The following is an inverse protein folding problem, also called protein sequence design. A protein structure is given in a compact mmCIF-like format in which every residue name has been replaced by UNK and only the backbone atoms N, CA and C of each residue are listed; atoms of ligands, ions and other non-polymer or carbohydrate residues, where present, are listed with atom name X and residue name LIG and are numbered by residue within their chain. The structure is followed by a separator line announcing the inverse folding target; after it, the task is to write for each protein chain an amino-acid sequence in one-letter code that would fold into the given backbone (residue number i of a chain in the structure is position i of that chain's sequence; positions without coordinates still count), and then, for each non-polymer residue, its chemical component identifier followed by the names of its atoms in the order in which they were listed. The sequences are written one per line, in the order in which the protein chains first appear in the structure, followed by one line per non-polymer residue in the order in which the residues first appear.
data_IF_894541671573
#
_entry.id   IF_894541671573
#
_cell.length_a   1.000
_cell.length_b   1.000
_cell.length_c   1.000
_cell.angle_alpha   90.00
_cell.angle_beta   90.00
_cell.angle_gamma   90.00
#
_symmetry.space_group_name_H-M   'P 1'
#
loop_
_entity.id
_entity.type
_entity.pdbx_description
1 polymer ?
#
# COMPACT_ATOMS: atom_id res chain seq x y z
N UNK A 1 -73.19 36.79 10.26
CA UNK A 1 -72.63 36.44 11.59
C UNK A 1 -71.89 35.09 11.31
N UNK A 2 -70.59 34.47 10.88
CA UNK A 2 -69.89 33.61 11.39
C UNK A 2 -68.65 34.11 11.63
N UNK A 3 -68.21 33.43 13.11
CA UNK A 3 -67.62 33.10 13.65
C UNK A 3 -65.82 32.44 13.09
N UNK A 4 -64.94 33.39 12.78
CA UNK A 4 -63.72 32.90 12.72
C UNK A 4 -63.27 31.77 13.49
N UNK A 5 -62.71 30.77 13.12
CA UNK A 5 -62.13 29.54 14.12
C UNK A 5 -60.95 29.53 14.02
N UNK A 6 -59.80 30.45 14.69
CA UNK A 6 -58.34 30.41 14.91
C UNK A 6 -57.78 28.74 15.14
N UNK A 7 -56.90 28.46 14.16
CA UNK A 7 -56.43 27.02 14.12
C UNK A 7 -54.98 27.24 14.47
N UNK A 8 -55.02 26.99 15.85
CA UNK A 8 -53.09 27.22 16.58
C UNK A 8 -52.60 26.03 15.73
N UNK A 9 -51.25 26.21 14.87
CA UNK A 9 -50.68 24.95 14.15
C UNK A 9 -49.67 25.33 15.28
N UNK A 10 -49.37 23.96 16.26
CA UNK A 10 -48.37 23.78 17.40
C UNK A 10 -47.35 23.13 16.56
N UNK A 11 -45.80 24.03 16.22
CA UNK A 11 -45.16 23.60 15.84
C UNK A 11 -43.95 23.10 16.32
N UNK A 12 -43.67 21.98 16.53
CA UNK A 12 -43.05 20.63 17.26
C UNK A 12 -41.54 21.00 16.27
N UNK A 13 -40.92 21.77 17.03
CA UNK A 13 -39.12 21.75 16.98
C UNK A 13 -38.45 20.39 17.33
N UNK A 14 -38.68 19.62 16.83
CA UNK A 14 -37.71 18.41 16.56
C UNK A 14 -35.75 19.18 16.89
N UNK A 15 -35.64 19.17 18.18
CA UNK A 15 -34.15 19.37 18.12
C UNK A 15 -33.09 18.14 17.35
N UNK A 16 -32.59 18.07 16.94
CA UNK A 16 -31.55 17.09 16.34
C UNK A 16 -30.30 17.79 17.08
N UNK A 17 -30.16 17.22 18.13
CA UNK A 17 -28.94 17.17 18.71
C UNK A 17 -27.94 16.42 17.58
N UNK A 18 -26.71 16.62 17.47
CA UNK A 18 -26.25 15.57 16.64
C UNK A 18 -25.89 14.92 17.67
N UNK A 19 -25.97 13.13 17.25
CA UNK A 19 -25.18 12.20 17.61
C UNK A 19 -23.56 12.69 17.41
N UNK A 20 -23.04 12.90 18.32
CA UNK A 20 -21.47 13.04 18.43
C UNK A 20 -21.17 11.49 18.75
N UNK A 21 -20.80 10.98 17.66
CA UNK A 21 -20.12 9.58 17.66
C UNK A 21 -19.19 9.34 18.84
N UNK A 22 -19.77 8.83 19.69
CA UNK A 22 -18.85 8.02 20.90
C UNK A 22 -17.01 8.01 20.37
N UNK A 23 -16.64 8.85 20.28
CA UNK A 23 -15.04 8.76 20.29
C UNK A 23 -14.55 7.47 21.05
N UNK A 24 -14.04 6.37 20.17
CA UNK A 24 -13.42 5.24 20.60
C UNK A 24 -12.27 5.36 21.87
N UNK A 25 -12.52 4.96 22.88
CA UNK A 25 -11.27 5.17 24.03
C UNK A 25 -10.13 4.71 23.20
N UNK A 26 -9.07 5.95 23.56
CA UNK A 26 -7.58 6.10 22.97
C UNK A 26 -6.64 5.09 23.19
N UNK A 27 -6.74 4.27 22.52
CA UNK A 27 -5.82 3.12 22.88
C UNK A 27 -4.59 2.62 22.92
N UNK A 28 -4.15 2.85 24.12
CA UNK A 28 -3.01 2.88 24.82
C UNK A 28 -1.75 2.23 23.85
N UNK A 29 -1.09 2.89 23.21
CA UNK A 29 0.19 2.25 22.86
C UNK A 29 1.11 1.62 23.48
N UNK A 30 1.44 0.08 23.96
CA UNK A 30 2.00 -0.64 24.08
C UNK A 30 2.32 -1.82 23.57
N UNK A 31 3.69 -2.51 23.39
CA UNK A 31 3.80 -4.05 23.30
C UNK A 31 2.48 -4.93 23.40
N UNK A 32 2.19 -5.00 24.33
CA UNK A 32 0.89 -5.99 24.67
C UNK A 32 -0.09 -5.75 24.03
N UNK A 33 -0.76 -4.44 23.35
CA UNK A 33 -2.07 -3.89 22.48
C UNK A 33 -1.50 -4.06 21.14
N UNK A 34 -0.61 -3.83 20.74
CA UNK A 34 0.16 -4.21 19.42
C UNK A 34 0.22 -5.81 19.23
N UNK A 35 0.74 -6.33 20.19
CA UNK A 35 0.38 -8.04 19.49
C UNK A 35 -0.92 -8.79 19.75
N UNK A 36 -1.97 -7.87 20.84
CA UNK A 36 -3.30 -8.35 20.19
C UNK A 36 -3.85 -7.92 19.22
N UNK A 37 -3.47 -6.55 18.65
CA UNK A 37 -3.79 -6.21 17.51
C UNK A 37 -3.37 -6.90 16.33
N UNK A 38 -2.13 -7.28 16.21
CA UNK A 38 -1.37 -8.17 15.36
C UNK A 38 -1.90 -9.42 15.29
N UNK A 39 -2.30 -10.27 16.47
CA UNK A 39 -2.76 -11.64 16.49
C UNK A 39 -4.64 -11.73 15.60
N UNK A 40 -5.10 -10.56 16.00
CA UNK A 40 -6.17 -10.58 15.26
C UNK A 40 -6.33 -9.92 14.02
N UNK A 41 -5.71 -9.34 13.15
CA UNK A 41 -5.46 -9.16 12.06
C UNK A 41 -4.85 -10.26 11.18
N UNK A 42 -4.07 -11.36 11.76
CA UNK A 42 -3.42 -12.66 11.21
C UNK A 42 -4.77 -13.49 11.40
N UNK A 43 -5.92 -13.74 12.56
CA UNK A 43 -7.09 -14.65 12.35
C UNK A 43 -7.43 -13.85 11.20
N UNK A 44 -7.87 -12.66 11.32
CA UNK A 44 -8.49 -12.50 9.73
C UNK A 44 -8.28 -12.64 8.74
N UNK A 45 -6.76 -13.04 7.99
CA UNK A 45 -5.98 -13.67 7.38
C UNK A 45 -5.91 -14.88 7.21
N UNK A 46 -6.37 -15.86 8.19
CA UNK A 46 -6.23 -17.59 8.41
C UNK A 46 -7.52 -17.78 7.37
N UNK A 47 -8.57 -16.89 8.23
CA UNK A 47 -10.09 -16.79 8.16
C UNK A 47 -10.12 -16.94 6.25
N UNK A 48 -9.66 -15.63 6.01
CA UNK A 48 -10.08 -15.05 4.84
C UNK A 48 -9.52 -16.02 3.17
N UNK A 49 -8.66 -16.95 4.05
CA UNK A 49 -7.74 -17.32 2.94
C UNK A 49 -8.89 -18.13 1.88
N UNK A 50 -8.58 -18.35 0.88
CA UNK A 50 -9.22 -19.25 -0.26
C UNK A 50 -8.84 -20.71 -0.32
N UNK A 51 -9.21 -21.45 -0.81
CA UNK A 51 -9.03 -22.57 -0.70
C UNK A 51 -7.46 -22.88 -1.21
N UNK A 52 -7.43 -22.50 -2.33
CA UNK A 52 -6.28 -22.72 -3.23
C UNK A 52 -4.87 -21.38 -2.67
N UNK A 53 -4.84 -21.21 -1.78
CA UNK A 53 -4.10 -20.04 -0.51
C UNK A 53 -3.81 -18.59 -0.98
N UNK A 54 -4.59 -18.32 -2.28
CA UNK A 54 -4.41 -17.23 -2.68
C UNK A 54 -5.59 -16.13 -1.47
N UNK A 55 -5.49 -14.71 -1.36
CA UNK A 55 -6.55 -14.06 -1.15
C UNK A 55 -7.27 -12.86 -1.74
N UNK A 56 -8.73 -12.95 -1.48
CA UNK A 56 -9.21 -12.18 -2.27
C UNK A 56 -9.93 -12.96 -4.01
N UNK A 57 -11.20 -12.00 -4.23
CA UNK A 57 -11.80 -12.54 -5.19
C UNK A 57 -12.59 -11.25 -5.91
N UNK A 58 -12.91 -11.97 -7.56
CA UNK A 58 -13.38 -10.65 -8.35
C UNK A 58 -15.27 -10.39 -7.30
N UNK A 59 -15.30 -10.51 -6.38
CA UNK A 59 -16.48 -10.11 -5.95
C UNK A 59 -16.79 -9.05 -5.84
N UNK A 60 -17.56 -8.22 -6.83
CA UNK A 60 -18.08 -6.75 -6.47
C UNK A 60 -18.50 -5.80 -5.02
N UNK A 61 -17.46 -5.58 -4.39
CA UNK A 61 -17.76 -4.63 -3.42
C UNK A 61 -18.55 -3.42 -3.53
N UNK A 62 -18.95 -2.61 -4.66
CA UNK A 62 -18.97 -1.48 -4.91
C UNK A 62 -19.90 -1.11 -6.54
N UNK A 63 -20.68 -0.70 -7.08
CA UNK A 63 -21.27 -0.34 -8.23
C UNK A 63 -20.16 -0.16 -9.25
N UNK A 64 -19.32 1.25 -9.08
CA UNK A 64 -18.53 1.60 -9.70
C UNK A 64 -16.84 0.53 -9.25
N UNK A 65 -16.69 0.07 -10.40
CA UNK A 65 -15.34 -0.43 -10.08
C UNK A 65 -14.18 0.02 -11.25
N UNK A 66 -12.91 0.37 -10.67
CA UNK A 66 -12.02 0.92 -11.50
C UNK A 66 -11.51 -0.21 -12.49
N UNK A 67 -11.87 -0.14 -13.67
CA UNK A 67 -10.97 -0.71 -15.12
C UNK A 67 -10.44 -2.02 -14.47
N UNK A 68 -11.25 -3.17 -14.43
CA UNK A 68 -10.89 -4.41 -14.09
C UNK A 68 -12.07 -5.15 -15.30
N UNK A 69 -12.10 -4.94 -15.81
CA UNK A 69 -13.45 -5.90 -17.07
C UNK A 69 -12.90 -7.60 -17.48
N UNK A 70 -11.60 -7.65 -17.65
CA UNK A 70 -10.80 -9.02 -17.80
C UNK A 70 -10.40 -9.14 -16.62
N UNK A 71 -10.67 -11.22 -16.67
CA UNK A 71 -10.10 -11.85 -15.48
C UNK A 71 -8.63 -11.87 -15.51
N UNK A 72 -7.59 -11.13 -16.79
CA UNK A 72 -6.12 -11.17 -16.38
C UNK A 72 -6.10 -10.32 -15.59
N UNK A 73 -6.86 -9.21 -15.42
CA UNK A 73 -6.90 -7.96 -14.08
C UNK A 73 -6.93 -8.05 -12.46
N UNK A 74 -7.78 -9.69 -12.85
CA UNK A 74 -8.59 -9.87 -11.40
C UNK A 74 -7.27 -10.86 -11.05
N UNK A 75 -6.34 -11.86 -11.87
CA UNK A 75 -4.84 -12.41 -11.83
C UNK A 75 -4.62 -11.23 -11.31
N UNK A 76 -3.69 -10.28 -11.29
CA UNK A 76 -2.92 -9.14 -11.02
C UNK A 76 -3.50 -8.66 -9.75
N UNK A 77 -4.42 -8.18 -9.72
CA UNK A 77 -5.14 -7.81 -8.12
C UNK A 77 -4.99 -8.82 -7.06
N UNK A 78 -5.22 -10.20 -7.11
CA UNK A 78 -4.90 -10.97 -6.77
C UNK A 78 -3.47 -11.71 -6.24
N UNK A 79 -2.97 -11.23 -7.22
CA UNK A 79 -1.56 -11.54 -7.09
C UNK A 79 -0.49 -10.59 -5.87
N UNK A 80 -1.13 -9.13 -6.21
CA UNK A 80 -0.64 -7.76 -5.12
C UNK A 80 -1.22 -8.54 -4.16
N UNK A 81 -2.73 -8.79 -3.96
CA UNK A 81 -3.32 -9.01 -2.59
C UNK A 81 -2.95 -10.33 -1.96
N UNK A 82 -2.29 -10.98 -2.49
CA UNK A 82 -2.08 -12.37 -1.66
C UNK A 82 -0.25 -12.18 -1.47
N UNK A 83 0.23 -11.25 -2.39
CA UNK A 83 1.80 -10.88 -2.33
C UNK A 83 1.64 -10.58 -0.79
N UNK A 84 1.07 -9.55 -0.03
CA UNK A 84 0.99 -8.53 0.84
C UNK A 84 -0.19 -8.82 1.86
N UNK A 85 -0.73 -9.82 1.58
CA UNK A 85 -1.17 -10.39 2.91
C UNK A 85 -0.56 -11.57 3.68
N UNK A 86 0.39 -11.94 2.86
CA UNK A 86 1.45 -13.22 3.11
C UNK A 86 3.04 -12.50 3.42
N UNK A 87 3.28 -11.15 2.79
CA UNK A 87 4.57 -10.66 3.24
C UNK A 87 3.64 -10.10 4.95
N UNK A 88 2.73 -9.71 5.12
CA UNK A 88 2.07 -9.56 6.48
C UNK A 88 2.23 -10.57 7.69
N UNK A 89 1.97 -11.94 7.17
CA UNK A 89 2.03 -12.81 7.99
C UNK A 89 3.00 -13.59 8.33
N UNK A 90 4.14 -13.69 7.40
CA UNK A 90 5.68 -13.31 7.42
C UNK A 90 5.70 -12.95 8.89
N UNK A 91 5.72 -11.38 8.47
CA UNK A 91 6.41 -10.24 9.26
C UNK A 91 5.74 -9.77 10.50
N UNK A 92 4.73 -10.76 10.96
CA UNK A 92 3.91 -10.82 12.37
C UNK A 92 4.39 -11.75 13.09
N UNK A 93 5.67 -12.68 12.64
CA UNK A 93 5.85 -13.52 13.84
C UNK A 93 5.21 -14.48 13.94
N UNK A 94 4.03 -14.59 13.60
CA UNK A 94 3.16 -15.66 14.51
C UNK A 94 3.52 -16.99 13.98
N UNK A 95 3.68 -17.91 14.65
CA UNK A 95 4.40 -19.60 14.96
C UNK A 95 3.39 -20.44 15.01
N UNK A 96 2.36 -19.95 15.63
CA UNK A 96 0.94 -20.96 15.76
C UNK A 96 0.62 -21.82 14.37
N UNK A 97 0.26 -22.89 14.89
CA UNK A 97 0.35 -24.30 13.44
C UNK A 97 -0.94 -23.54 12.59
N UNK A 98 -1.64 -23.30 12.69
CA UNK A 98 -2.67 -22.16 11.92
C UNK A 98 -2.27 -21.41 10.41
N UNK A 99 -1.40 -20.22 11.36
CA UNK A 99 -0.63 -19.45 10.89
C UNK A 99 0.19 -19.86 9.55
N UNK A 100 1.06 -20.52 10.59
CA UNK A 100 2.31 -21.58 9.09
C UNK A 100 1.82 -22.18 8.12
N UNK A 101 0.50 -22.82 8.55
CA UNK A 101 -0.24 -23.74 7.78
C UNK A 101 -0.65 -22.68 6.38
N UNK A 102 -1.65 -21.65 6.70
CA UNK A 102 -1.56 -20.13 5.88
C UNK A 102 -0.45 -19.68 5.00
N UNK A 103 0.54 -19.71 5.51
CA UNK A 103 1.78 -19.27 4.81
C UNK A 103 2.21 -20.45 4.05
N UNK A 104 1.94 -21.76 4.24
CA UNK A 104 2.55 -22.78 3.54
C UNK A 104 1.48 -22.33 2.05
N UNK A 105 0.66 -22.53 2.07
CA UNK A 105 -0.24 -22.61 1.21
C UNK A 105 -0.22 -21.56 0.41
N UNK A 106 -0.11 -19.80 0.63
CA UNK A 106 0.23 -18.90 0.16
C UNK A 106 1.33 -19.03 -0.52
N UNK A 107 2.50 -19.75 0.12
CA UNK A 107 3.55 -20.26 -0.33
C UNK A 107 3.89 -20.47 -1.73
N UNK A 108 3.12 -21.95 -1.62
CA UNK A 108 2.50 -22.82 -2.84
C UNK A 108 1.77 -22.19 -3.98
N UNK A 109 0.46 -21.14 -3.91
CA UNK A 109 -0.07 -20.45 -4.50
C UNK A 109 1.25 -19.77 -5.24
N UNK A 110 2.13 -18.72 -4.87
CA UNK A 110 2.95 -18.03 -5.38
C UNK A 110 3.89 -18.14 -6.09
N UNK A 111 4.47 -19.48 -6.02
CA UNK A 111 4.74 -20.32 -6.69
C UNK A 111 4.06 -21.08 -8.03
N UNK A 112 3.26 -21.55 -7.37
CA UNK A 112 2.42 -21.59 -9.16
C UNK A 112 2.12 -21.00 -9.83
N UNK A 113 1.39 -19.75 -9.31
CA UNK A 113 0.64 -18.77 -9.80
C UNK A 113 1.78 -17.61 -10.76
N UNK A 114 2.47 -16.62 -10.17
CA UNK A 114 3.23 -15.93 -10.41
C UNK A 114 3.98 -15.83 -11.29
N UNK A 115 4.74 -16.89 -12.11
CA UNK A 115 4.87 -17.27 -13.16
C UNK A 115 4.19 -16.82 -14.42
N UNK A 116 2.97 -17.37 -14.36
CA UNK A 116 1.88 -16.66 -15.15
C UNK A 116 1.38 -15.48 -15.39
N UNK A 117 2.00 -14.76 -14.47
CA UNK A 117 1.47 -13.00 -14.37
C UNK A 117 1.76 -12.18 -15.41
N UNK A 118 1.05 -11.63 -16.26
CA UNK A 118 1.06 -11.14 -17.38
C UNK A 118 -0.26 -9.50 -17.70
N UNK A 119 -0.01 -8.87 -18.57
CA UNK A 119 -0.57 -8.05 -18.44
C UNK A 119 -2.20 -8.15 -19.24
N UNK A 120 -3.05 -7.67 -18.60
CA UNK A 120 -4.18 -8.29 -18.97
C UNK A 120 -4.90 -7.72 -20.25
N UNK A 121 -4.47 -6.73 -20.56
CA UNK A 121 -4.87 -5.85 -21.80
C UNK A 121 -4.55 -4.82 -22.00
N UNK A 122 -4.84 -4.04 -23.51
CA UNK A 122 -4.32 -3.05 -23.81
C UNK A 122 -3.80 -1.40 -22.85
N UNK A 123 -4.52 -1.85 -21.81
CA UNK A 123 -5.32 -0.33 -21.19
C UNK A 123 -4.97 -0.47 -19.93
N UNK A 124 -4.57 -2.17 -19.14
CA UNK A 124 -4.57 -2.26 -17.89
C UNK A 124 -2.92 -2.70 -17.78
N UNK A 125 -1.96 -2.09 -16.95
CA UNK A 125 -0.77 -2.91 -16.41
C UNK A 125 -0.78 -3.29 -14.84
N UNK A 126 -1.71 -3.61 -14.08
CA UNK A 126 -1.89 -3.89 -13.15
C UNK A 126 -0.73 -4.83 -12.27
N UNK A 127 -0.45 -5.62 -13.39
CA UNK A 127 0.33 -6.54 -13.19
C UNK A 127 1.88 -6.06 -12.73
N UNK A 128 2.10 -4.82 -12.80
CA UNK A 128 3.42 -4.35 -12.30
C UNK A 128 3.08 -4.50 -10.79
N UNK A 129 2.21 -4.08 -10.61
CA UNK A 129 1.59 -4.37 -8.49
C UNK A 129 1.67 -5.77 -8.02
N UNK A 130 1.51 -6.33 -9.15
CA UNK A 130 1.17 -8.05 -8.91
C UNK A 130 2.72 -8.53 -8.98
N UNK A 131 3.63 -8.27 -9.65
CA UNK A 131 5.37 -8.34 -9.53
C UNK A 131 5.77 -7.81 -8.47
N UNK A 132 5.37 -6.36 -7.96
CA UNK A 132 6.11 -6.04 -7.00
C UNK A 132 5.73 -6.51 -5.70
N UNK A 133 4.16 -6.91 -5.66
CA UNK A 133 4.20 -7.46 -4.26
C UNK A 133 4.75 -8.48 -3.68
N UNK A 134 4.34 -9.27 -5.30
CA UNK A 134 4.95 -10.79 -4.77
C UNK A 134 6.31 -11.22 -4.76
N UNK A 135 6.71 -9.92 -5.41
CA UNK A 135 8.59 -9.83 -5.18
C UNK A 135 8.81 -9.79 -3.85
N UNK A 136 8.02 -9.14 -3.09
CA UNK A 136 8.23 -8.63 -1.47
C UNK A 136 7.81 -9.53 -0.36
N UNK A 137 6.61 -10.22 -0.93
CA UNK A 137 6.54 -12.05 -0.25
C UNK A 137 7.26 -13.42 -0.72
N UNK A 138 7.87 -12.94 -1.74
CA UNK A 138 9.30 -13.90 -2.52
C UNK A 138 10.06 -13.75 -1.47
N UNK A 139 11.00 -12.75 -1.36
CA UNK A 139 11.87 -11.97 -0.29
C UNK A 139 11.80 -12.31 1.17
N UNK A 140 10.43 -12.41 1.85
CA UNK A 140 10.37 -12.76 3.18
C UNK A 140 9.89 -14.20 3.36
N UNK A 141 9.47 -15.07 2.06
CA UNK A 141 9.93 -16.56 1.81
C UNK A 141 10.89 -17.09 1.66
N UNK A 142 12.10 -16.74 1.04
CA UNK A 142 13.68 -16.73 0.87
C UNK A 142 14.06 -16.44 2.42
N UNK A 143 13.94 -15.41 3.31
CA UNK A 143 14.81 -15.01 4.49
C UNK A 143 13.79 -16.44 5.43
N UNK A 144 12.78 -16.79 5.22
CA UNK A 144 12.36 -17.83 6.65
C UNK A 144 12.69 -19.04 5.89
N UNK A 145 13.12 -19.44 4.92
CA UNK A 145 13.40 -20.57 4.35
C UNK A 145 14.36 -21.13 5.06
N UNK A 146 14.39 -22.97 5.03
CA UNK A 146 14.99 -23.52 6.06
C UNK A 146 15.92 -24.16 5.32
N UNK A 147 16.11 -24.73 4.11
CA UNK A 147 16.94 -25.17 3.11
C UNK A 147 17.78 -24.04 1.88
N UNK A 148 19.08 -24.41 1.62
CA UNK A 148 19.64 -23.68 0.16
C UNK A 148 18.65 -23.80 -0.75
N UNK A 149 18.07 -24.64 -0.75
CA UNK A 149 17.30 -25.58 -2.18
C UNK A 149 15.84 -24.22 -1.45
N UNK A 150 15.17 -23.97 -1.13
CA UNK A 150 14.53 -23.56 -0.70
C UNK A 150 14.63 -21.59 -1.47
N UNK A 151 15.89 -21.70 -0.25
CA UNK A 151 16.17 -20.04 -0.91
C UNK A 151 16.36 -20.20 -2.69
N UNK A 152 17.39 -20.62 -3.36
CA UNK A 152 17.92 -20.82 -4.44
C UNK A 152 16.39 -20.70 -5.48
N UNK A 153 15.24 -21.69 -4.52
CA UNK A 153 13.51 -21.83 -5.52
C UNK A 153 13.29 -20.44 -5.58
N UNK A 154 13.10 -19.72 -4.24
CA UNK A 154 12.99 -17.97 -3.95
C UNK A 154 13.46 -17.03 -5.01
N UNK A 155 15.20 -17.49 -4.64
CA UNK A 155 15.77 -16.37 -5.53
C UNK A 155 15.68 -16.70 -7.06
N UNK A 156 15.81 -17.91 -7.96
CA UNK A 156 15.16 -17.84 -9.26
C UNK A 156 13.86 -17.17 -9.13
N UNK A 157 12.61 -17.21 -8.48
CA UNK A 157 11.28 -17.06 -9.04
C UNK A 157 11.30 -15.40 -8.80
N UNK A 158 12.23 -14.82 -7.25
CA UNK A 158 12.03 -13.35 -7.25
C UNK A 158 12.91 -12.63 -8.73
N UNK A 159 13.39 -13.91 -8.96
CA UNK A 159 14.72 -12.77 -10.55
C UNK A 159 13.60 -12.91 -11.76
N UNK A 160 12.52 -14.26 -11.85
CA UNK A 160 11.88 -14.44 -13.13
C UNK A 160 10.93 -12.97 -12.81
N UNK A 161 10.21 -12.31 -11.09
CA UNK A 161 9.29 -11.39 -11.42
C UNK A 161 10.06 -10.05 -11.93
N UNK A 162 11.78 -10.21 -11.55
CA UNK A 162 12.25 -8.49 -11.82
C UNK A 162 11.74 -8.34 -13.30
N UNK A 163 12.66 -9.62 -13.90
CA UNK A 163 12.60 -9.54 -15.45
C UNK A 163 11.16 -9.51 -15.90
N UNK A 164 10.26 -10.06 -15.43
CA UNK A 164 8.73 -9.65 -16.25
C UNK A 164 8.67 -8.21 -15.86
N UNK A 165 8.16 -7.52 -14.55
CA UNK A 165 8.47 -6.39 -14.74
C UNK A 165 9.35 -5.77 -15.49
N UNK A 166 9.76 -5.35 -15.68
CA UNK A 166 11.08 -4.82 -16.38
C UNK A 166 10.62 -4.58 -17.79
N UNK A 167 9.40 -5.89 -18.67
CA UNK A 167 9.19 -5.56 -19.93
C UNK A 167 8.05 -4.30 -19.61
N UNK A 168 7.27 -4.09 -18.77
CA UNK A 168 6.48 -3.19 -18.25
C UNK A 168 7.44 -1.68 -17.89
N UNK A 169 8.50 -1.06 -17.96
CA UNK A 169 8.85 0.32 -17.77
C UNK A 169 8.41 0.96 -18.92
N UNK A 170 7.52 2.10 -18.56
CA UNK A 170 7.90 3.20 -20.32
C UNK A 170 8.84 3.77 -20.18
N UNK A 171 9.31 3.70 -21.38
CA UNK A 171 10.23 4.60 -21.86
C UNK A 171 11.24 5.65 -21.46
N UNK A 172 9.85 6.35 -20.83
CA UNK A 172 10.55 7.84 -19.90
C UNK A 172 11.34 7.01 -18.48
N UNK A 173 11.19 5.67 -18.67
CA UNK A 173 11.80 5.31 -16.73
C UNK A 173 10.49 5.04 -16.09
N UNK A 174 10.32 4.38 -15.65
CA UNK A 174 9.46 3.84 -14.24
C UNK A 174 8.17 3.09 -15.01
N UNK A 175 7.30 2.96 -14.23
CA UNK A 175 6.22 1.94 -14.06
C UNK A 175 4.84 3.31 -13.69
N UNK A 176 3.46 2.99 -14.28
CA UNK A 176 2.67 3.16 -14.34
C UNK A 176 1.43 1.71 -13.51
N UNK A 177 -0.14 2.33 -13.98
CA UNK A 177 -0.87 0.81 -13.76
C UNK A 177 -2.18 0.85 -14.83
N UNK A 178 -1.60 1.99 -15.55
CA UNK A 178 -2.68 2.61 -16.77
C UNK A 178 -2.06 2.44 -17.99
N UNK A 179 -2.83 2.21 -19.27
CA UNK A 179 -2.04 2.86 -20.58
C UNK A 179 -2.86 3.31 -20.70
N UNK A 180 -3.35 4.24 -21.05
CA UNK A 180 -4.97 4.83 -21.71
C UNK A 180 -4.36 4.64 -23.01
N UNK A 181 -3.40 5.41 -23.32
CA UNK A 181 -3.06 6.24 -24.51
C UNK A 181 -2.62 5.59 -25.86
N UNK A 182 -2.85 3.86 -25.77
CA UNK A 182 -2.80 2.87 -26.84
C UNK A 182 -1.65 2.34 -26.79
N UNK A 183 -1.93 0.74 -27.60
CA UNK A 183 -1.33 -0.55 -27.91
C UNK A 183 -0.77 -0.96 -27.22
N UNK A 184 -0.23 -2.44 -27.28
CA UNK A 184 -0.40 -3.18 -26.64
C UNK A 184 1.42 -3.56 -25.66
N UNK A 185 2.27 -1.72 -26.24
CA UNK A 185 3.26 -1.53 -25.49
C UNK A 185 3.61 -0.62 -24.55
N UNK A 186 4.38 -0.99 -23.36
CA UNK A 186 4.58 0.19 -22.48
C UNK A 186 5.69 0.71 -22.51
N UNK A 187 6.46 0.26 -24.18
CA UNK A 187 7.64 0.95 -24.50
C UNK A 187 7.75 2.46 -25.16
N UNK A 188 6.78 2.96 -24.88
CA UNK A 188 6.34 4.75 -25.58
C UNK A 188 5.87 5.22 -24.54
N UNK A 189 6.02 7.11 -24.27
CA UNK A 189 5.71 7.80 -23.52
C UNK A 189 4.57 7.41 -23.59
N UNK A 190 3.82 7.17 -22.12
CA UNK A 190 2.04 7.11 -21.89
C UNK A 190 1.87 8.38 -21.25
N UNK A 191 2.49 8.75 -20.59
CA UNK A 191 2.15 10.04 -19.93
C UNK A 191 1.61 10.03 -18.94
N UNK A 192 2.17 8.25 -18.46
CA UNK A 192 0.94 7.79 -17.01
C UNK A 192 2.12 6.96 -16.27
N UNK A 193 2.92 7.12 -16.22
CA UNK A 193 4.29 6.84 -15.37
C UNK A 193 3.85 7.55 -14.18
N UNK A 194 3.84 6.90 -13.13
CA UNK A 194 3.81 7.46 -11.78
C UNK A 194 4.69 7.54 -11.05
N UNK A 195 5.05 8.43 -10.13
CA UNK A 195 6.48 8.16 -8.97
C UNK A 195 6.17 7.10 -7.97
N UNK A 196 4.78 6.74 -7.66
CA UNK A 196 4.58 6.16 -6.66
C UNK A 196 4.47 4.44 -6.92
N UNK A 197 4.17 4.04 -8.09
CA UNK A 197 4.10 2.79 -8.75
C UNK A 197 5.35 2.20 -9.19
N UNK A 198 6.24 3.53 -9.30
CA UNK A 198 8.03 3.22 -9.85
C UNK A 198 8.35 2.83 -8.33
N UNK A 199 8.54 3.59 -7.69
CA UNK A 199 8.53 4.09 -5.96
C UNK A 199 8.33 2.53 -5.28
N UNK A 200 7.59 1.91 -5.50
CA UNK A 200 6.78 0.78 -5.35
C UNK A 200 7.76 -0.65 -6.15
N UNK A 201 7.79 -0.56 -7.26
CA UNK A 201 8.48 -1.33 -7.63
C UNK A 201 10.05 -1.01 -7.42
N UNK A 202 10.59 -0.39 -7.83
CA UNK A 202 11.99 -0.25 -7.04
C UNK A 202 12.21 -0.78 -5.85
N UNK A 203 11.47 -0.31 -4.57
CA UNK A 203 11.74 -0.77 -3.46
C UNK A 203 11.65 -2.07 -3.04
N UNK A 204 10.87 -2.87 -3.87
CA UNK A 204 10.33 -4.02 -3.97
C UNK A 204 11.96 -5.00 -4.57
N UNK A 205 12.35 -4.10 -5.67
CA UNK A 205 13.60 -4.40 -6.16
C UNK A 205 15.03 -4.41 -5.62
N UNK A 206 14.73 -3.62 -5.11
CA UNK A 206 15.98 -3.05 -3.92
C UNK A 206 15.95 -3.97 -3.00
N UNK A 207 15.04 -4.38 -2.39
CA UNK A 207 14.60 -5.40 -1.04
C UNK A 207 14.98 -6.79 -1.76
N UNK A 208 14.56 -7.01 -2.81
CA UNK A 208 15.28 -8.26 -3.01
C UNK A 208 16.61 -8.49 -3.63
N UNK A 209 17.15 -7.58 -4.40
CA UNK A 209 19.02 -7.26 -4.56
C UNK A 209 19.43 -7.39 -3.10
N UNK A 210 18.97 -7.05 -2.14
CA UNK A 210 19.69 -6.93 -0.78
C UNK A 210 19.86 -8.19 0.19
N UNK A 211 18.49 -9.01 0.03
CA UNK A 211 18.13 -10.15 0.99
C UNK A 211 17.61 -11.46 0.11
N UNK A 212 17.88 -11.49 -0.99
CA UNK A 212 17.77 -12.70 -1.60
C UNK A 212 19.30 -12.29 -3.06
N UNK A 213 19.95 -11.56 -3.24
CA UNK A 213 20.84 -11.34 -4.40
C UNK A 213 20.35 -11.49 -5.59
N UNK A 214 19.12 -11.04 -5.94
CA UNK A 214 18.82 -11.14 -7.60
C UNK A 214 19.59 -10.18 -8.30
N UNK A 215 19.80 -10.05 -9.36
CA UNK A 215 20.37 -9.23 -10.81
C UNK A 215 19.40 -7.96 -10.73
N UNK A 216 19.61 -6.82 -10.84
CA UNK A 216 19.11 -5.52 -11.09
C UNK A 216 19.57 -5.30 -13.15
N UNK A 217 19.20 -4.80 -13.10
CA UNK A 217 19.23 -3.81 -14.72
C UNK A 217 19.64 -2.58 -14.35
N UNK A 218 20.82 -2.07 -14.42
CA UNK A 218 21.19 -0.79 -13.99
C UNK A 218 20.90 0.53 -14.80
N UNK A 219 20.43 0.10 -15.85
CA UNK A 219 19.41 1.04 -17.33
C UNK A 219 18.70 1.11 -16.47
N UNK A 220 18.08 -0.06 -16.23
CA UNK A 220 16.18 0.47 -15.91
C UNK A 220 16.07 1.17 -14.70
N UNK A 221 17.01 0.90 -13.44
CA UNK A 221 17.06 1.31 -12.23
C UNK A 221 17.45 2.74 -12.45
N UNK A 222 18.60 3.18 -13.18
CA UNK A 222 19.13 4.22 -13.69
C UNK A 222 17.82 5.50 -14.38
N UNK A 223 16.68 4.73 -15.05
CA UNK A 223 15.80 5.65 -16.00
C UNK A 223 15.01 5.43 -15.04
N UNK A 224 14.66 5.13 -13.93
CA UNK A 224 13.07 4.95 -13.28
C UNK A 224 13.67 5.74 -12.22
N UNK A 225 14.72 5.89 -11.72
CA UNK A 225 14.97 7.12 -10.55
C UNK A 225 15.02 8.38 -11.37
N UNK A 226 15.58 8.84 -12.33
CA UNK A 226 15.45 9.67 -13.40
C UNK A 226 14.20 10.08 -13.45
N UNK A 227 12.83 8.78 -13.69
CA UNK A 227 11.44 9.37 -13.56
C UNK A 227 10.89 9.59 -12.23
N UNK A 228 11.31 9.50 -11.16
CA UNK A 228 11.11 9.93 -9.66
C UNK A 228 11.30 10.91 -9.52
N UNK A 229 12.75 11.53 -10.07
CA UNK A 229 13.77 12.49 -9.87
C UNK A 229 12.90 13.86 -10.93
N UNK A 230 11.94 13.80 -12.11
CA UNK A 230 11.40 14.23 -12.93
C UNK A 230 10.03 14.66 -12.21
N UNK A 231 9.83 14.12 -11.03
CA UNK A 231 8.11 14.33 -10.65
C UNK A 231 8.11 15.18 -9.32
N UNK A 232 9.58 14.88 -8.94
CA UNK A 232 10.05 15.74 -7.35
C UNK A 232 9.28 17.22 -7.33
N UNK A 233 9.03 17.45 -6.38
CA UNK A 233 8.72 19.35 -6.12
C UNK A 233 9.76 19.65 -5.26
N UNK A 234 10.03 21.22 -4.99
CA UNK A 234 11.18 21.42 -4.00
C UNK A 234 11.27 21.20 -2.86
N UNK A 235 9.79 21.24 -2.11
CA UNK A 235 9.37 20.68 -0.87
C UNK A 235 9.71 18.84 -0.82
N UNK A 236 10.06 18.28 -1.81
CA UNK A 236 10.45 16.81 -1.88
C UNK A 236 8.95 16.05 -1.76
N UNK A 237 7.15 16.86 -2.13
CA UNK A 237 6.44 16.26 -2.54
C UNK A 237 7.07 15.66 -3.82
N UNK A 238 5.47 14.71 -4.56
CA UNK A 238 5.78 14.60 -5.95
C UNK A 238 4.36 14.51 -6.94
N UNK A 239 4.39 14.98 -7.92
CA UNK A 239 2.89 14.95 -8.92
C UNK A 239 2.90 13.22 -8.69
N UNK A 240 1.92 13.68 -9.23
CA UNK A 240 0.49 12.08 -9.44
C UNK A 240 1.70 11.07 -10.65
N UNK A 241 1.43 11.67 -11.86
CA UNK A 241 2.33 11.40 -12.87
C UNK A 241 3.17 12.26 -13.35
N UNK A 242 3.97 11.71 -14.91
CA UNK A 242 4.80 12.04 -15.65
C UNK A 242 4.07 13.44 -16.31
N UNK A 243 2.62 12.74 -16.46
CA UNK A 243 1.64 13.71 -17.00
C UNK A 243 1.16 15.15 -16.62
N UNK A 244 1.72 14.85 -15.46
CA UNK A 244 1.26 15.96 -14.36
C UNK A 244 2.03 17.05 -14.15
N UNK A 245 3.52 16.38 -14.46
CA UNK A 245 4.79 17.90 -14.32
C UNK A 245 4.25 18.74 -14.59
N UNK A 246 3.72 19.28 -15.78
CA UNK A 246 3.23 20.29 -16.51
C UNK A 246 1.84 21.37 -15.57
N UNK A 247 1.25 20.31 -14.70
CA UNK A 247 0.41 21.08 -13.59
C UNK A 247 0.34 20.55 -12.46
N UNK A 248 1.78 21.17 -11.66
CA UNK A 248 2.16 21.16 -10.64
C UNK A 248 1.08 21.86 -8.95
N UNK A 249 0.01 22.43 -9.93
CA UNK A 249 -0.88 22.79 -9.11
C UNK A 249 -2.71 22.31 -8.41
N UNK A 250 -2.57 21.48 -9.26
CA UNK A 250 -3.64 20.31 -9.09
C UNK A 250 -3.38 19.81 -7.82
N UNK A 251 -4.92 19.53 -7.31
CA UNK A 251 -5.14 19.34 -5.76
C UNK A 251 -4.32 18.06 -5.39
N UNK A 252 -4.31 16.78 -6.43
CA UNK A 252 -3.46 15.90 -6.03
C UNK A 252 -2.23 16.02 -6.02
N UNK A 253 -1.37 16.88 -6.48
CA UNK A 253 -0.10 17.01 -6.50
C UNK A 253 0.23 18.36 -5.48
N UNK A 254 -0.27 18.74 -4.60
CA UNK A 254 -0.22 19.61 -3.27
C UNK A 254 0.17 18.74 -2.27
N UNK A 255 1.10 19.12 -1.62
CA UNK A 255 1.80 18.33 -0.11
C UNK A 255 0.56 17.25 0.27
N UNK A 256 -0.49 17.96 0.85
CA UNK A 256 -1.62 17.11 1.28
C UNK A 256 -1.98 16.41 0.35
N UNK A 257 -2.31 15.98 -1.17
CA UNK A 257 -2.01 15.14 -1.69
C UNK A 257 -1.53 14.48 -2.14
N UNK A 258 -0.33 14.55 -1.74
CA UNK A 258 0.97 13.37 -2.18
C UNK A 258 1.51 13.04 -0.58
N UNK A 259 1.10 13.05 0.28
CA UNK A 259 1.43 12.71 1.95
C UNK A 259 2.00 11.08 1.68
N UNK A 260 1.19 9.92 0.79
CA UNK A 260 1.65 8.64 1.08
C UNK A 260 2.48 8.58 -0.12
N UNK A 261 2.10 9.08 -1.48
CA UNK A 261 3.46 8.91 -2.31
C UNK A 261 4.82 9.36 -2.01
N UNK A 262 4.99 10.79 -1.00
CA UNK A 262 6.52 11.29 -0.59
C UNK A 262 7.07 10.02 0.07
N UNK A 263 6.09 9.41 0.97
CA UNK A 263 6.71 8.26 1.84
C UNK A 263 7.84 7.63 0.94
N UNK A 264 6.70 6.92 0.00
CA UNK A 264 7.54 5.50 -0.95
C UNK A 264 8.32 6.21 -2.03
N UNK A 265 8.31 7.56 -2.10
CA UNK A 265 9.14 8.45 -2.98
C UNK A 265 10.38 8.79 -2.86
N UNK A 266 10.40 9.54 -1.70
CA UNK A 266 11.60 9.49 -0.87
C UNK A 266 12.14 8.51 -0.07
N UNK A 267 11.92 7.42 0.47
CA UNK A 267 12.25 5.90 0.57
C UNK A 267 13.06 5.35 -0.55
N UNK A 268 12.68 5.41 -1.57
CA UNK A 268 13.33 4.70 -2.98
C UNK A 268 14.61 5.20 -3.14
N UNK A 269 14.47 7.09 -3.38
CA UNK A 269 15.33 7.57 -3.92
C UNK A 269 16.92 7.49 -2.57
N UNK A 270 16.51 7.49 -1.03
CA UNK A 270 17.16 7.42 -0.15
C UNK A 270 18.02 5.89 -0.11
N UNK A 271 16.97 4.69 -0.63
CA UNK A 271 17.55 3.23 -0.81
C UNK A 271 18.69 3.12 -1.57
N UNK A 272 18.62 4.17 -3.04
CA UNK A 272 19.62 3.84 -3.99
C UNK A 272 20.51 5.37 -3.95
N UNK A 273 20.53 5.81 -2.48
CA UNK A 273 21.63 6.55 -2.51
C UNK A 273 21.59 8.53 -2.89
N UNK A 274 20.53 8.59 -3.24
CA UNK A 274 20.15 10.14 -3.39
C UNK A 274 20.40 10.85 -2.47
N UNK A 275 21.77 11.80 -2.16
CA UNK A 275 22.20 12.46 -0.93
C UNK A 275 21.09 13.69 -0.90
N UNK A 276 20.25 14.16 -2.03
CA UNK A 276 19.70 15.36 -1.11
C UNK A 276 18.42 14.97 -0.68
N UNK A 277 17.92 13.29 -0.42
CA UNK A 277 17.17 13.15 0.57
C UNK A 277 17.44 12.34 1.81
N UNK A 278 17.78 14.09 2.59
CA UNK A 278 18.12 13.90 4.05
C UNK A 278 18.00 13.09 5.24
N UNK A 279 18.02 13.26 6.43
CA UNK A 279 17.33 12.28 7.49
C UNK A 279 16.40 13.97 7.82
N UNK A 280 16.86 15.25 7.56
CA UNK A 280 15.52 16.12 7.63
C UNK A 280 14.28 16.13 7.06
N UNK A 281 14.78 16.08 5.77
CA UNK A 281 13.51 15.23 4.67
C UNK A 281 12.66 14.52 4.87
N UNK A 282 12.97 13.21 5.42
CA UNK A 282 12.58 12.03 5.86
C UNK A 282 11.60 12.64 7.15
N UNK A 283 12.17 13.15 8.09
CA UNK A 283 11.38 13.87 9.27
C UNK A 283 10.72 14.66 9.01
N UNK A 284 10.76 15.50 8.16
CA UNK A 284 9.59 16.46 7.87
C UNK A 284 8.50 15.53 7.32
N UNK A 285 8.98 15.00 6.51
CA UNK A 285 7.90 13.91 5.73
C UNK A 285 6.82 13.28 6.39
N UNK A 286 7.94 12.87 7.77
CA UNK A 286 7.07 11.85 8.59
C UNK A 286 5.98 12.21 9.38
N UNK A 287 6.46 13.26 10.10
CA UNK A 287 5.78 14.40 10.55
C UNK A 287 4.59 14.96 9.64
N UNK A 288 4.81 15.39 9.07
CA UNK A 288 3.46 16.02 7.98
C UNK A 288 2.32 14.70 7.47
N UNK A 289 3.13 13.58 7.50
CA UNK A 289 2.01 12.47 7.98
C UNK A 289 1.19 12.27 8.33
N UNK A 290 1.53 11.96 10.05
CA UNK A 290 0.96 12.11 11.42
C UNK A 290 -0.05 13.23 11.49
N UNK A 291 0.83 14.51 11.31
CA UNK A 291 0.12 15.33 11.63
C UNK A 291 -1.35 15.83 10.42
N UNK A 292 -1.50 14.65 9.21
CA UNK A 292 -2.27 15.57 8.20
C UNK A 292 -2.63 14.01 7.67
N UNK A 293 -2.89 13.45 8.77
CA UNK A 293 -2.98 11.68 8.26
C UNK A 293 -4.89 11.87 8.04
N UNK A 294 -5.43 12.96 8.42
CA UNK A 294 -6.61 13.42 8.14
C UNK A 294 -7.41 13.32 6.90
N UNK A 295 -6.56 14.12 6.35
CA UNK A 295 -6.82 14.53 4.80
C UNK A 295 -6.79 13.21 3.62
N UNK A 296 -5.64 11.80 4.29
CA UNK A 296 -5.99 10.61 3.59
C UNK A 296 -7.08 9.85 4.40
N UNK A 297 -7.39 9.88 5.91
CA UNK A 297 -8.26 9.43 6.15
C UNK A 297 -9.64 9.98 5.45
N UNK A 298 -9.99 10.57 4.96
CA UNK A 298 -11.51 11.31 4.03
C UNK A 298 -11.50 10.73 3.10
N UNK A 299 -10.35 10.14 2.54
CA UNK A 299 -10.34 9.15 1.41
C UNK A 299 -10.59 8.04 1.34
N UNK A 300 -10.89 7.27 2.99
CA UNK A 300 -10.93 5.94 3.37
C UNK A 300 -12.51 5.70 2.99
N UNK A 301 -12.42 4.13 2.45
CA UNK A 301 -14.18 3.81 2.01
C UNK A 301 -14.79 4.34 1.25
N UNK A 302 -14.34 5.43 0.51
CA UNK A 302 -14.99 6.44 -0.40
C UNK A 302 -14.90 5.12 -1.71
N UNK A 303 -15.87 5.33 -2.63
CA UNK A 303 -16.52 4.42 -3.28
C UNK A 303 -15.51 4.92 -4.50
N UNK A 304 -15.77 6.09 -4.95
CA UNK A 304 -15.02 7.23 -5.92
C UNK A 304 -13.98 7.43 -5.87
N UNK A 305 -13.27 7.09 -6.60
CA UNK A 305 -11.48 7.53 -6.44
C UNK A 305 -11.55 9.40 -6.64
N UNK A 306 -10.32 9.70 -6.49
CA UNK A 306 -10.51 10.59 -6.52
C UNK A 306 -11.65 12.23 -6.10
N UNK A 307 -12.19 11.92 -5.22
CA UNK A 307 -13.95 12.96 -4.96
C UNK A 307 -12.87 13.47 -3.85
N UNK A 308 -11.96 13.12 -2.69
CA UNK A 308 -11.68 14.15 -1.67
C UNK A 308 -10.95 15.38 -2.67
N UNK A 309 -11.58 16.37 -1.75
CA UNK A 309 -10.71 18.26 -1.44
C UNK A 309 -9.35 18.26 -2.51
N UNK A 310 -8.45 17.28 -2.06
CA UNK A 310 -7.17 16.50 -2.59
C UNK A 310 -6.96 16.25 -3.35
N UNK A 311 -7.89 15.37 -3.99
CA UNK A 311 -8.36 14.16 -4.89
C UNK A 311 -7.62 12.94 -4.43
N UNK A 312 -7.53 12.68 -3.34
CA UNK A 312 -6.76 11.83 -2.44
C UNK A 312 -7.74 10.49 -3.08
N UNK A 313 -7.58 9.39 -3.39
CA UNK A 313 -8.39 7.78 -3.25
C UNK A 313 -7.59 7.12 -2.05
N UNK A 314 -8.62 6.85 -1.32
CA UNK A 314 -9.02 5.64 -0.33
C UNK A 314 -7.66 4.60 -0.42
N UNK A 315 -6.98 4.04 -1.67
CA UNK A 315 -6.37 3.18 -1.57
C UNK A 315 -4.94 3.63 -1.38
N UNK A 316 -4.67 4.82 -0.63
CA UNK A 316 -3.59 5.44 -0.50
C UNK A 316 -3.26 5.64 1.25
N UNK A 317 -4.16 4.82 1.31
CA UNK A 317 -3.91 5.46 3.29
C UNK A 317 -2.82 4.08 3.63
N UNK A 318 -3.67 3.15 3.76
CA UNK A 318 -2.34 1.98 3.98
C UNK A 318 -1.39 1.78 3.27
N UNK A 319 -1.15 2.13 1.70
CA UNK A 319 -0.01 2.20 1.13
C UNK A 319 0.49 3.19 2.03
N UNK A 320 0.24 4.68 2.18
CA UNK A 320 0.84 5.43 3.02
C UNK A 320 1.98 5.29 4.34
N UNK A 321 0.68 4.38 4.98
CA UNK A 321 1.25 3.76 6.12
C UNK A 321 2.65 2.68 6.35
N UNK A 322 2.33 1.84 5.04
CA UNK A 322 3.41 1.19 4.74
C UNK A 322 4.69 1.82 4.65
N UNK A 323 4.65 2.67 4.01
CA UNK A 323 5.89 3.09 3.29
C UNK A 323 6.20 4.45 3.94
N UNK A 324 5.57 5.00 4.97
CA UNK A 324 6.30 5.81 6.34
C UNK A 324 7.44 4.59 7.23
N UNK A 325 6.85 3.19 7.30
CA UNK A 325 8.38 2.70 7.51
C UNK A 325 9.32 2.55 7.17
N UNK A 326 9.18 2.16 6.00
CA UNK A 326 10.31 2.10 4.72
C UNK A 326 10.72 3.49 4.53
N UNK A 327 10.13 4.61 4.90
CA UNK A 327 11.25 5.83 4.82
C UNK A 327 11.93 6.24 6.76
N UNK A 328 11.16 5.80 7.43
CA UNK A 328 11.42 6.42 9.12
C UNK A 328 12.49 5.43 9.06
N UNK A 329 12.43 4.06 8.48
CA UNK A 329 13.95 3.05 9.13
C UNK A 329 15.12 3.57 8.17
N UNK A 330 14.92 4.66 7.31
CA UNK A 330 16.58 5.18 7.10
C UNK A 330 16.77 6.04 8.14
N UNK A 331 16.07 6.88 9.17
CA UNK A 331 16.48 7.42 10.62
C UNK A 331 17.02 6.82 11.35
N UNK A 332 17.99 7.71 12.26
CA UNK A 332 18.88 6.71 13.51
C UNK A 332 17.92 6.40 13.83
N UNK A 333 18.86 5.01 14.77
CA UNK A 333 17.66 3.90 15.53
C UNK A 333 17.01 4.82 17.11
N UNK A 334 17.81 6.05 17.39
CA UNK A 334 17.61 6.49 18.16
C UNK A 334 15.84 7.63 18.09
N UNK A 335 15.64 7.59 16.61
CA UNK A 335 14.74 8.46 16.32
C UNK A 335 13.36 7.91 16.07
N UNK A 336 13.95 6.44 15.54
CA UNK A 336 12.68 5.38 15.54
C UNK A 336 11.27 5.01 16.00
N UNK A 337 11.53 4.58 17.42
CA UNK A 337 10.62 4.49 17.90
C UNK A 337 10.05 5.59 19.01
N UNK A 338 10.24 6.89 18.47
CA UNK A 338 9.09 8.22 18.44
C UNK A 338 8.05 8.05 17.51
N UNK A 339 8.55 7.88 16.21
CA UNK A 339 7.96 7.36 14.89
C UNK A 339 6.53 6.73 14.69
N UNK A 340 7.31 5.50 15.44
CA UNK A 340 6.80 4.32 15.26
C UNK A 340 5.61 4.54 16.26
N UNK A 341 5.83 4.56 17.83
CA UNK A 341 4.31 5.12 18.37
C UNK A 341 3.38 5.82 18.14
N UNK A 342 3.92 7.03 17.33
CA UNK A 342 2.99 7.50 16.74
C UNK A 342 1.54 7.39 15.49
N UNK A 343 2.48 6.39 14.62
CA UNK A 343 1.98 5.51 14.04
C UNK A 343 1.28 4.03 14.04
N UNK A 344 1.77 3.76 15.36
CA UNK A 344 1.27 2.18 16.08
C UNK A 344 -0.38 3.13 16.12
N UNK A 345 -0.45 4.45 17.18
CA UNK A 345 -1.75 4.73 17.40
C UNK A 345 -2.53 5.12 16.42
N UNK A 346 -2.16 5.69 15.14
CA UNK A 346 -3.28 5.96 13.80
C UNK A 346 -3.29 4.35 13.36
N UNK A 347 -2.63 3.22 14.02
CA UNK A 347 -3.34 1.53 12.55
C UNK A 347 -4.36 1.21 14.15
N UNK A 348 -3.76 1.49 14.97
CA UNK A 348 -4.29 0.63 16.37
C UNK A 348 -6.34 1.26 16.31
N UNK A 349 -5.90 2.83 16.26
CA UNK A 349 -7.78 3.31 16.25
C UNK A 349 -8.15 2.97 15.01
N UNK A 350 -7.86 1.86 13.64
CA UNK A 350 -8.07 1.76 12.71
C UNK A 350 -8.62 0.62 12.46
N UNK A 351 -8.26 -0.33 13.66
CA UNK A 351 -8.60 -1.31 13.15
C UNK A 351 -10.08 -1.97 12.82
N UNK A 352 -10.88 -2.49 12.32
CA UNK A 352 -12.48 -3.17 11.74
C UNK A 352 -12.53 -4.33 13.14
N UNK A 353 -13.94 -4.67 13.56
CA UNK A 353 -14.12 -5.34 14.31
C UNK A 353 -13.75 -6.77 14.02
N UNK A 354 -13.77 -6.94 12.95
CA UNK A 354 -13.39 -8.41 12.66
C UNK A 354 -11.72 -8.95 12.81
N UNK A 355 -10.69 -7.62 12.60
CA UNK A 355 -9.94 -7.74 13.18
C UNK A 355 -8.60 -7.26 11.63
N UNK A 356 -9.35 -6.73 10.62
CA UNK A 356 -8.98 -6.68 9.13
C UNK A 356 -8.38 -4.90 9.05
N UNK A 357 -7.72 -4.31 8.26
CA UNK A 357 -7.71 -2.91 8.25
C UNK A 357 -7.98 -2.89 6.45
N UNK A 358 -9.03 -1.55 6.32
CA UNK A 358 -9.07 -1.27 4.71
C UNK A 358 -9.28 -0.18 4.39
N UNK A 359 -9.41 0.21 3.33
CA UNK A 359 -9.43 1.62 3.02
C UNK A 359 -10.28 2.19 1.67
N UNK A 360 -10.14 1.17 0.74
CA UNK A 360 -10.20 1.52 -0.26
C UNK A 360 -11.40 0.20 -1.16
N UNK A 361 -12.63 0.13 -0.95
CA UNK A 361 -13.34 -1.16 -1.72
C UNK A 361 -13.33 -1.24 -3.33
N UNK A 362 -12.11 -2.01 -3.01
CA UNK A 362 -11.54 -3.07 -4.57
C UNK A 362 -12.09 -4.54 -4.56
N UNK A 363 -12.98 -4.26 -5.11
CA UNK A 363 -13.13 -5.86 -5.32
C UNK A 363 -13.25 -6.21 -3.58
N UNK A 364 -13.36 -7.92 -3.92
CA UNK A 364 -12.59 -8.43 -2.69
C UNK A 364 -11.45 -8.76 -2.09
N UNK A 365 -10.71 -7.64 -2.79
CA UNK A 365 -8.94 -7.69 -2.46
C UNK A 365 -9.00 -6.68 -1.31
N UNK A 366 -9.38 -5.78 -0.82
CA UNK A 366 -9.37 -4.48 -0.06
C UNK A 366 -8.91 -5.02 1.28
N UNK A 367 -9.57 -5.77 1.82
CA UNK A 367 -9.48 -6.71 3.46
C UNK A 367 -8.06 -7.12 3.56
N UNK A 368 -7.83 -8.05 2.59
CA UNK A 368 -6.35 -8.40 2.42
C UNK A 368 -5.17 -8.10 2.32
N UNK A 369 -5.54 -7.06 1.26
CA UNK A 369 -3.94 -6.06 1.06
C UNK A 369 -3.54 -5.00 2.01
N UNK A 370 -5.10 -4.27 2.65
CA UNK A 370 -5.25 -3.27 4.13
C UNK A 370 -4.55 -4.02 5.00
N UNK A 371 -4.99 -5.54 5.19
CA UNK A 371 -4.47 -5.49 6.73
C UNK A 371 -2.91 -6.68 6.29
N UNK A 372 -2.90 -6.63 5.26
CA UNK A 372 -1.22 -7.36 4.74
C UNK A 372 -0.18 -5.87 5.06
N UNK A 373 -0.70 -4.80 4.37
CA UNK A 373 0.23 -3.68 4.85
C UNK A 373 -0.05 -3.34 5.99
N UNK A 374 -0.56 -2.96 6.84
CA UNK A 374 -1.63 -2.94 8.47
C UNK A 374 -0.40 -3.54 9.04
N UNK A 375 -0.37 -5.11 8.84
CA UNK A 375 0.82 -6.05 10.00
C UNK A 375 2.34 -5.84 9.53
N UNK A 376 2.67 -5.49 8.22
CA UNK A 376 4.05 -5.24 8.48
C UNK A 376 4.56 -3.65 8.90
N UNK A 377 3.48 -3.02 9.07
CA UNK A 377 4.01 -1.51 9.68
C UNK A 377 3.86 -1.75 11.16
N UNK A 378 3.00 -2.63 11.81
CA UNK A 378 2.56 -2.87 13.16
C UNK A 378 4.02 -4.30 13.73
N UNK A 379 4.17 -4.59 12.45
CA UNK A 379 5.42 -5.72 12.77
C UNK A 379 6.68 -4.82 13.60
N UNK A 380 6.55 -3.74 12.20
CA UNK A 380 7.88 -2.67 12.64
C UNK A 380 7.71 -1.99 13.69
N UNK A 381 6.60 -1.06 13.90
CA UNK A 381 6.29 -0.86 14.90
C UNK A 381 6.28 -1.19 16.55
N UNK A 382 6.37 -2.70 16.50
CA UNK A 382 6.52 -3.58 17.82
C UNK A 382 8.17 -3.41 17.64
N UNK A 383 8.55 -3.92 16.88
CA UNK A 383 10.30 -3.86 16.94
C UNK A 383 10.98 -2.88 17.09
N UNK A 384 10.45 -1.45 16.73
CA UNK A 384 11.26 -0.20 17.34
C UNK A 384 10.57 0.26 18.79
N UNK A 385 9.13 -0.40 19.05
CA UNK A 385 9.23 0.33 20.10
C UNK A 385 9.37 -0.60 21.30
N UNK A 386 9.36 -2.19 21.14
CA UNK A 386 9.99 -3.13 21.87
C UNK A 386 11.76 -2.67 22.16
N UNK A 387 12.36 -2.28 21.72
CA UNK A 387 13.87 -1.96 21.29
C UNK A 387 14.29 -1.17 22.55
N UNK A 388 13.47 -0.31 23.47
CA UNK A 388 13.59 0.57 24.34
C UNK A 388 13.81 0.34 25.90
N UNK A 389 12.82 -1.18 26.17
CA UNK A 389 13.42 -1.70 26.92
C UNK A 389 14.63 -3.01 27.59
#
# INVERSE_FOLDING_TARGET
LNPVKSLLAAAAVLSFAPAFAQEKPEAEVNPSTIAVSIRRGVDFLIEDQNENGSWGSATRTKGLNIYAPMPGAHHAFRAGASGLALAGLIDSGDTRPEALASIAKGAAWMEAEMPKLRRADQTTTYNAWGHAYGLRAMTRLHKIAKTDEEKAKWKRLGQQQVDLVNRYMDINGGWGYLDLFDDMTTQKPTGITTAFTTATVLLAMHEAKELMGVTLDERIVKASLASIERQRTPDFSYVYSHGHIQRPRVPINRPAGSLARSQACNATLRAFGEEKVTDKVITEWADRFIEREGFLSIGRKRPVPHETHFQISGYFYYYGIYYFTESVEFLPAAEQPGHAAKLAKVILHRQEKDGSWWDYPLYDYHQPYGTGYALMAMAWCREKIGTQE
#
